data_IF_004980840872
#
_entry.id   IF_004980840872
#
_cell.length_a   1.000
_cell.length_b   1.000
_cell.length_c   1.000
_cell.angle_alpha   90.00
_cell.angle_beta   90.00
_cell.angle_gamma   90.00
#
_symmetry.space_group_name_H-M   'P 1'
#
loop_
_entity.id
_entity.type
_entity.pdbx_description
1 polymer ?
#
# COMPACT_ATOMS: atom_id res chain seq x y z
N UNK A 1 7.65 -15.59 26.93
CA UNK A 1 7.52 -14.08 27.35
C UNK A 1 6.63 -13.41 27.01
N UNK A 2 5.46 -13.64 27.97
CA UNK A 2 4.65 -12.71 26.60
C UNK A 2 4.72 -11.25 26.96
N UNK A 3 4.80 -10.21 26.37
CA UNK A 3 4.85 -8.96 26.60
C UNK A 3 3.24 -8.16 26.45
N UNK A 4 3.00 -7.72 27.19
CA UNK A 4 1.86 -7.04 27.19
C UNK A 4 1.86 -5.63 26.32
N UNK A 5 1.10 -5.31 25.68
CA UNK A 5 0.83 -3.79 25.13
C UNK A 5 0.98 -2.40 26.42
N UNK A 6 0.15 -3.37 27.36
CA UNK A 6 0.63 -2.51 28.57
C UNK A 6 2.10 -2.32 29.31
N UNK A 7 2.71 -3.12 28.97
CA UNK A 7 4.55 -2.97 29.45
C UNK A 7 4.75 -1.81 29.07
N UNK A 8 4.67 -2.04 27.32
CA UNK A 8 5.43 -0.80 26.87
C UNK A 8 4.70 0.72 26.60
N UNK A 9 3.32 0.38 27.24
CA UNK A 9 2.27 1.80 27.47
C UNK A 9 3.01 2.58 28.57
N UNK A 10 3.24 1.72 30.00
CA UNK A 10 3.50 2.16 30.79
C UNK A 10 5.09 2.29 30.91
N UNK A 11 5.77 2.31 29.94
CA UNK A 11 7.48 2.53 29.82
C UNK A 11 7.52 3.68 28.75
N UNK A 12 6.64 4.28 28.15
CA UNK A 12 6.72 5.75 27.28
C UNK A 12 5.22 5.81 27.33
N UNK A 13 5.02 7.51 27.52
CA UNK A 13 3.82 8.08 27.11
C UNK A 13 3.44 8.67 26.01
N UNK A 14 3.39 7.72 24.84
CA UNK A 14 3.42 8.00 23.57
C UNK A 14 2.50 7.38 22.94
N UNK A 15 1.61 7.50 21.89
CA UNK A 15 0.30 6.60 21.54
C UNK A 15 1.41 5.49 21.11
N UNK A 16 0.63 4.13 20.79
CA UNK A 16 1.46 3.38 20.18
C UNK A 16 0.75 2.82 19.40
N UNK A 17 1.48 2.18 18.35
CA UNK A 17 0.77 1.09 17.21
C UNK A 17 0.67 -0.25 17.44
N UNK A 18 0.18 -1.04 16.16
CA UNK A 18 0.35 -2.60 15.86
C UNK A 18 1.51 -3.06 15.93
N UNK A 19 1.84 -4.29 17.09
CA UNK A 19 3.00 -4.68 17.00
C UNK A 19 3.30 -5.17 15.39
N UNK A 20 4.26 -5.34 14.83
CA UNK A 20 4.92 -5.99 14.04
C UNK A 20 6.46 -6.97 14.44
N UNK A 21 5.93 -8.23 13.74
CA UNK A 21 6.73 -9.24 13.95
C UNK A 21 8.03 -9.37 13.02
N UNK A 22 8.99 -9.16 13.14
CA UNK A 22 10.41 -9.29 12.59
C UNK A 22 11.40 -10.15 13.04
N UNK A 23 12.36 -10.79 12.11
CA UNK A 23 13.75 -11.34 12.58
C UNK A 23 14.83 -10.76 12.01
N UNK A 24 16.14 -9.92 12.32
CA UNK A 24 16.96 -9.55 12.55
C UNK A 24 17.69 -10.82 11.17
N UNK A 25 19.13 -10.08 10.64
CA UNK A 25 19.61 -10.79 9.93
C UNK A 25 20.55 -12.27 10.74
N UNK A 26 20.87 -12.18 12.17
CA UNK A 26 21.23 -13.11 12.81
C UNK A 26 19.83 -14.26 12.84
N UNK A 27 19.21 -14.29 12.75
CA UNK A 27 17.96 -14.90 13.47
C UNK A 27 16.68 -14.49 14.88
N UNK A 28 17.05 -13.95 15.08
CA UNK A 28 16.90 -12.98 16.65
C UNK A 28 15.58 -12.24 16.16
N UNK A 29 14.17 -12.68 16.83
CA UNK A 29 13.21 -12.09 16.80
C UNK A 29 13.18 -10.97 17.90
N UNK A 30 11.99 -9.87 16.78
CA UNK A 30 11.75 -8.58 17.27
C UNK A 30 10.49 -8.17 17.37
N UNK A 31 9.81 -7.38 18.16
CA UNK A 31 8.59 -6.88 17.95
C UNK A 31 8.97 -5.28 17.43
N UNK A 32 8.41 -4.78 16.44
CA UNK A 32 8.89 -3.43 15.95
C UNK A 32 7.33 -2.72 15.99
N UNK A 33 7.71 -1.72 17.22
CA UNK A 33 5.97 -1.03 17.71
C UNK A 33 6.38 0.70 17.12
N UNK A 34 5.65 0.68 16.77
CA UNK A 34 5.14 2.31 15.90
C UNK A 34 5.16 3.28 17.04
N UNK A 35 5.53 4.28 17.75
CA UNK A 35 4.37 5.43 18.08
C UNK A 35 4.67 6.56 17.54
N UNK A 36 3.20 7.01 17.83
CA UNK A 36 2.95 8.20 17.28
C UNK A 36 3.07 9.65 18.08
N UNK A 37 3.20 10.88 17.65
CA UNK A 37 2.26 12.28 17.93
C UNK A 37 1.22 12.69 17.53
N UNK A 38 0.48 13.60 18.20
CA UNK A 38 -0.82 14.57 17.56
C UNK A 38 -0.03 15.80 16.92
N UNK A 39 -0.83 15.60 15.83
CA UNK A 39 0.13 17.30 14.91
C UNK A 39 -0.67 17.63 15.51
N UNK A 40 -0.62 19.02 16.08
CA UNK A 40 -1.56 19.78 16.42
C UNK A 40 -1.96 20.93 15.00
N UNK A 41 -3.32 21.42 14.45
CA UNK A 41 -3.43 21.67 13.77
C UNK A 41 -5.09 21.69 13.42
N UNK A 42 -5.36 22.70 12.04
CA UNK A 42 -6.62 22.03 11.66
C UNK A 42 -6.83 20.68 10.78
N UNK A 43 -6.27 20.16 10.93
CA UNK A 43 -5.96 18.47 10.45
C UNK A 43 -5.17 17.65 11.47
N UNK A 44 -6.13 17.88 12.26
CA UNK A 44 -5.30 16.55 13.43
C UNK A 44 -5.39 14.98 12.89
N UNK A 45 -3.75 14.99 12.34
CA UNK A 45 -3.28 13.26 12.30
C UNK A 45 -2.17 12.94 13.52
N UNK A 46 -2.24 11.40 13.72
CA UNK A 46 -1.27 10.50 14.66
C UNK A 46 0.12 11.01 13.42
N UNK A 47 1.12 11.43 14.22
CA UNK A 47 2.54 11.06 12.91
C UNK A 47 3.26 10.34 13.72
N UNK A 48 3.50 9.66 12.94
CA UNK A 48 5.04 8.72 13.19
C UNK A 48 6.07 9.40 14.14
N UNK A 49 6.56 9.18 14.94
CA UNK A 49 7.54 9.71 15.89
C UNK A 49 8.62 8.72 16.00
N UNK A 50 8.49 7.70 16.53
CA UNK A 50 9.65 6.79 16.65
C UNK A 50 9.20 5.76 16.85
N UNK A 51 10.27 4.36 16.68
CA UNK A 51 9.91 3.20 16.76
C UNK A 51 10.94 2.11 18.01
N UNK A 52 9.82 1.71 18.55
CA UNK A 52 10.58 0.90 19.75
C UNK A 52 10.56 -0.49 19.23
N UNK A 53 12.18 -0.90 19.27
CA UNK A 53 12.48 -2.35 18.54
C UNK A 53 12.60 -3.07 20.28
N UNK A 54 11.59 -4.35 20.49
CA UNK A 54 11.80 -4.91 21.42
C UNK A 54 12.47 -6.30 21.08
N UNK A 55 12.97 -6.88 22.00
CA UNK A 55 13.82 -7.71 21.87
C UNK A 55 12.73 -9.10 22.29
N UNK A 56 12.02 -9.77 21.38
CA UNK A 56 11.09 -10.70 21.94
C UNK A 56 11.38 -11.74 23.17
N UNK A 57 12.79 -12.09 23.10
CA UNK A 57 13.51 -13.16 23.87
C UNK A 57 13.84 -12.46 24.92
N UNK A 58 14.40 -11.26 25.04
CA UNK A 58 14.81 -10.95 26.49
C UNK A 58 13.81 -9.76 26.96
N UNK A 59 13.06 -8.97 26.16
CA UNK A 59 12.20 -7.83 26.62
C UNK A 59 12.76 -6.58 26.54
N UNK A 60 14.39 -6.38 26.11
CA UNK A 60 14.75 -5.36 25.76
C UNK A 60 14.07 -4.19 24.90
N UNK A 61 14.07 -3.06 25.11
CA UNK A 61 13.06 -1.90 24.29
C UNK A 61 14.34 -1.10 23.98
N UNK A 62 14.65 -0.89 22.82
CA UNK A 62 15.48 0.17 22.15
C UNK A 62 14.65 1.03 21.25
N UNK A 63 14.81 2.46 21.46
CA UNK A 63 14.14 3.35 20.68
C UNK A 63 15.12 3.88 19.49
N UNK A 64 14.29 3.84 18.07
CA UNK A 64 15.08 4.40 17.01
C UNK A 64 14.03 5.82 16.67
N UNK A 65 15.11 6.47 15.98
CA UNK A 65 14.28 7.81 15.06
C UNK A 65 14.20 6.89 13.72
N UNK A 66 14.07 7.69 12.50
CA UNK A 66 12.86 7.01 11.25
C UNK A 66 14.77 6.72 10.46
N UNK A 67 15.38 8.10 10.47
CA UNK A 67 16.63 8.08 9.87
C UNK A 67 17.98 7.15 10.64
N UNK A 68 17.65 6.31 11.83
CA UNK A 68 18.60 5.83 12.28
C UNK A 68 18.03 3.87 12.76
N UNK A 69 17.09 3.92 11.78
CA UNK A 69 16.27 2.48 11.81
C UNK A 69 16.60 1.39 11.40
N UNK A 70 17.69 0.43 12.09
CA UNK A 70 18.14 -0.70 11.39
C UNK A 70 18.00 -1.24 10.11
N UNK A 71 18.59 -1.46 9.49
CA UNK A 71 18.42 -1.96 7.79
C UNK A 71 17.88 -3.55 7.73
N UNK A 72 17.78 -4.11 8.40
CA UNK A 72 17.23 -5.53 8.20
C UNK A 72 15.23 -4.86 8.73
N UNK A 73 14.79 -3.93 9.20
CA UNK A 73 13.58 -3.53 9.94
C UNK A 73 12.65 -3.03 8.29
N UNK A 74 11.93 -3.92 7.91
CA UNK A 74 11.34 -3.30 6.29
C UNK A 74 9.90 -2.89 6.86
N UNK A 75 9.53 -2.80 8.00
CA UNK A 75 7.85 -1.52 8.52
C UNK A 75 8.32 -1.29 9.28
N UNK A 76 8.28 -0.13 9.27
CA UNK A 76 8.12 0.95 10.56
C UNK A 76 6.69 1.29 11.18
N UNK A 77 5.90 1.30 10.16
CA UNK A 77 4.52 1.75 10.10
C UNK A 77 3.42 0.30 9.59
N UNK A 78 2.34 0.61 10.29
CA UNK A 78 1.18 -0.15 9.87
C UNK A 78 0.83 0.68 8.31
N UNK A 79 0.39 -0.90 7.18
CA UNK A 79 -0.02 0.01 6.33
C UNK A 79 -1.26 0.98 6.15
N UNK A 80 -1.99 0.83 7.03
CA UNK A 80 -3.16 1.29 7.57
C UNK A 80 -2.79 2.72 7.86
N UNK A 81 -2.16 2.75 8.94
CA UNK A 81 -1.38 4.51 9.10
C UNK A 81 -1.30 5.04 8.24
N UNK A 82 -0.31 4.35 7.28
CA UNK A 82 0.44 4.88 6.38
C UNK A 82 -0.48 5.51 5.04
N UNK A 83 -1.32 4.56 4.37
CA UNK A 83 -2.37 5.21 3.41
C UNK A 83 -3.30 6.04 4.09
N UNK A 84 -3.89 6.04 5.58
CA UNK A 84 -4.49 7.02 5.85
C UNK A 84 -3.64 8.88 5.50
N UNK A 85 -2.57 8.58 5.96
CA UNK A 85 -1.79 9.98 6.15
C UNK A 85 -1.85 10.13 4.70
N UNK A 86 -1.48 8.96 3.62
CA UNK A 86 -1.36 9.30 2.25
C UNK A 86 -2.92 10.33 2.07
N UNK A 87 -3.82 9.69 2.14
CA UNK A 87 -4.72 9.88 2.16
C UNK A 87 -5.24 11.31 2.00
N UNK A 88 -5.19 11.76 3.50
CA UNK A 88 -5.05 13.29 3.83
C UNK A 88 -4.60 14.30 3.50
N UNK A 89 -3.47 13.33 2.99
CA UNK A 89 -2.07 15.14 2.12
C UNK A 89 -3.34 15.70 0.82
N UNK A 90 -3.41 14.23 0.03
CA UNK A 90 -4.28 14.20 -1.17
C UNK A 90 -5.52 14.71 -1.03
N UNK A 91 -6.56 14.54 -0.23
CA UNK A 91 -8.15 15.40 0.40
C UNK A 91 -8.19 16.27 0.61
N UNK A 92 -6.85 16.81 1.14
CA UNK A 92 -6.69 18.33 1.82
C UNK A 92 -5.71 19.02 1.33
N UNK A 93 -5.50 18.82 0.11
CA UNK A 93 -4.31 19.31 -0.75
C UNK A 93 -4.61 21.12 -0.62
N UNK A 94 -5.96 21.31 -1.08
CA UNK A 94 -5.81 22.84 -0.90
C UNK A 94 -6.84 23.60 0.47
N UNK A 95 -6.81 22.51 1.44
CA UNK A 95 -7.25 22.50 2.75
C UNK A 95 -9.25 22.29 2.97
N UNK A 96 -9.52 22.28 3.93
CA UNK A 96 -10.74 21.84 3.99
C UNK A 96 -12.08 22.81 3.42
N UNK A 97 -12.13 23.76 3.31
CA UNK A 97 -13.00 24.42 2.48
C UNK A 97 -13.18 23.99 1.13
N UNK A 98 -11.97 23.65 0.50
CA UNK A 98 -11.89 23.40 -0.79
C UNK A 98 -12.51 22.00 -1.05
N UNK A 99 -12.18 21.38 -0.17
CA UNK A 99 -12.88 20.01 -0.33
C UNK A 99 -14.25 19.78 0.05
N UNK A 100 -15.16 21.10 0.69
CA UNK A 100 -16.14 20.86 1.04
C UNK A 100 -16.87 21.43 0.10
N UNK A 101 -16.48 22.76 -0.86
CA UNK A 101 -16.88 23.06 -1.73
C UNK A 101 -16.65 23.16 -3.23
N UNK A 102 -14.81 23.36 -3.69
CA UNK A 102 -14.62 23.20 -4.50
C UNK A 102 -14.01 21.99 -5.35
N UNK A 103 -13.70 20.85 -4.73
CA UNK A 103 -13.02 19.80 -4.50
C UNK A 103 -11.77 20.06 -5.92
N UNK A 104 -11.22 21.29 -5.73
CA UNK A 104 -10.15 21.34 -6.68
C UNK A 104 -8.70 20.70 -6.26
N UNK A 105 -8.04 20.09 -7.42
CA UNK A 105 -6.85 19.05 -7.66
C UNK A 105 -7.03 17.80 -6.14
N UNK A 106 -8.41 17.47 -5.58
CA UNK A 106 -8.89 16.41 -4.66
C UNK A 106 -8.47 14.92 -4.95
N UNK A 107 -7.36 14.58 -4.75
CA UNK A 107 -7.92 12.67 -4.89
C UNK A 107 -8.16 12.33 -4.02
N UNK A 108 -8.11 10.73 -4.52
CA UNK A 108 -8.62 9.77 -3.17
C UNK A 108 -7.85 8.74 -3.71
N UNK A 109 -7.40 7.75 -2.94
CA UNK A 109 -6.24 6.47 -3.05
C UNK A 109 -7.40 5.46 -3.13
N UNK A 110 -7.11 4.46 -3.92
CA UNK A 110 -7.75 3.28 -4.47
C UNK A 110 -8.14 2.28 -2.88
N UNK A 111 -7.25 2.54 -1.97
CA UNK A 111 -7.36 1.84 -0.87
C UNK A 111 -8.47 1.95 -0.24
N UNK A 112 -9.41 1.20 0.33
CA UNK A 112 -10.12 1.13 1.12
C UNK A 112 -10.28 0.34 2.62
N UNK A 113 -10.53 1.73 3.89
CA UNK A 113 -10.37 1.42 5.13
C UNK A 113 -11.31 0.36 5.45
N UNK A 114 -12.52 0.48 5.37
CA UNK A 114 -13.67 -0.45 5.68
C UNK A 114 -13.86 -2.12 4.87
N UNK A 115 -13.29 -1.88 3.42
CA UNK A 115 -13.58 -3.54 3.28
C UNK A 115 -11.99 -4.58 3.80
N UNK A 116 -12.08 -5.52 4.33
CA UNK A 116 -10.96 -6.28 4.24
C UNK A 116 -10.49 -7.76 3.80
N UNK A 117 -11.72 -7.40 1.99
CA UNK A 117 -12.03 -8.41 1.54
C UNK A 117 -11.05 -7.95 0.30
N UNK A 118 -11.30 -6.59 0.18
CA UNK A 118 -9.94 -5.74 -0.91
C UNK A 118 -9.33 -4.25 -0.30
N UNK A 119 -8.35 -4.95 -0.33
CA UNK A 119 -7.25 -3.60 0.69
C UNK A 119 -7.14 -2.77 -0.52
N UNK A 120 -7.16 -2.83 -1.99
CA UNK A 120 -6.80 -1.54 -2.95
C UNK A 120 -5.40 -1.23 -2.80
N UNK A 121 -4.82 -1.89 -2.32
CA UNK A 121 -2.66 -2.23 -2.27
C UNK A 121 -1.96 -3.52 -2.91
N UNK A 122 -1.12 -2.60 -3.08
CA UNK A 122 -0.32 -4.31 -3.41
C UNK A 122 1.09 -3.83 -2.86
N UNK A 123 1.98 -5.27 -2.24
CA UNK A 123 3.39 -5.08 -1.87
C UNK A 123 4.19 -5.33 -3.00
N UNK A 124 5.12 -4.40 -3.14
CA UNK A 124 6.26 -4.82 -4.46
C UNK A 124 7.44 -4.23 -4.18
N UNK A 125 8.26 -5.25 -5.00
CA UNK A 125 9.71 -4.95 -4.23
C UNK A 125 10.38 -4.43 -5.52
N UNK A 126 11.18 -3.03 -5.29
CA UNK A 126 11.16 -2.50 -6.11
C UNK A 126 12.76 -1.98 -6.10
N UNK A 127 14.15 -0.91 -6.54
CA UNK A 127 15.19 -0.98 -6.05
C UNK A 127 15.16 -0.19 -5.05
N UNK A 128 14.11 0.38 -4.52
CA UNK A 128 14.21 0.82 -3.22
C UNK A 128 13.73 0.00 -1.94
N UNK A 129 13.49 -1.32 -2.16
CA UNK A 129 12.97 -2.06 -1.12
C UNK A 129 11.87 -2.27 -1.45
N UNK A 130 10.82 -2.96 -0.31
CA UNK A 130 9.29 -3.41 -0.62
C UNK A 130 8.64 -2.29 -0.34
N UNK A 131 7.69 -1.84 -1.11
CA UNK A 131 6.99 -0.79 -0.74
C UNK A 131 5.52 -0.73 -1.73
N UNK A 132 4.47 -0.23 -0.52
CA UNK A 132 3.45 -0.57 -0.90
C UNK A 132 2.92 0.61 -2.22
N UNK A 133 1.78 -0.12 -3.22
CA UNK A 133 1.15 0.59 -4.13
C UNK A 133 -0.05 1.05 -4.37
N UNK A 134 -0.64 1.83 -4.48
CA UNK A 134 -2.12 1.94 -4.57
C UNK A 134 -2.58 2.64 -5.89
N UNK A 135 -3.61 2.89 -6.45
CA UNK A 135 -3.80 3.77 -7.40
C UNK A 135 -4.34 5.07 -6.70
N UNK A 136 -4.35 5.94 -7.81
CA UNK A 136 -5.13 7.52 -6.94
C UNK A 136 -5.98 7.52 -7.96
N UNK A 137 -7.41 8.17 -8.16
CA UNK A 137 -8.51 8.35 -8.78
C UNK A 137 -8.71 10.06 -8.37
N UNK A 138 -8.91 11.04 -9.06
CA UNK A 138 -9.58 12.35 -8.96
C UNK A 138 -10.89 12.36 -8.71
N UNK A 139 -11.40 12.98 -7.42
CA UNK A 139 -12.70 13.06 -7.13
C UNK A 139 -13.64 13.55 -7.77
N UNK A 140 -13.21 14.70 -8.86
CA UNK A 140 -13.88 15.02 -9.89
C UNK A 140 -14.41 14.87 -10.86
N UNK A 141 -13.52 14.00 -11.59
CA UNK A 141 -13.68 13.26 -13.18
C UNK A 141 -14.16 11.99 -12.88
N UNK A 142 -14.96 11.56 -14.14
CA UNK A 142 -15.38 9.89 -14.31
C UNK A 142 -14.50 9.01 -13.44
N UNK A 143 -14.26 8.92 -12.27
CA UNK A 143 -13.53 8.04 -11.49
C UNK A 143 -12.36 7.40 -12.03
N UNK A 144 -11.80 8.03 -13.22
CA UNK A 144 -10.57 7.60 -13.98
C UNK A 144 -8.94 7.51 -12.56
N UNK A 145 -8.68 6.90 -12.69
CA UNK A 145 -7.08 7.08 -12.37
C UNK A 145 -5.86 8.03 -12.98
N UNK A 146 -5.61 9.12 -12.39
CA UNK A 146 -4.84 9.42 -12.44
C UNK A 146 -3.20 9.51 -12.24
N UNK A 147 -2.93 8.28 -11.20
CA UNK A 147 -1.67 7.84 -11.33
C UNK A 147 -2.04 6.50 -9.63
N UNK A 148 -0.69 7.20 -10.12
CA UNK A 148 -0.06 5.17 -8.63
C UNK A 148 0.54 6.25 -7.80
N UNK A 149 0.50 5.67 -6.30
CA UNK A 149 1.30 6.22 -5.28
C UNK A 149 2.32 4.83 -4.87
N UNK A 150 3.06 5.48 -4.68
CA UNK A 150 4.26 4.44 -4.01
C UNK A 150 4.63 4.43 -2.67
N UNK A 151 4.50 4.38 -1.80
CA UNK A 151 4.83 4.33 -0.13
C UNK A 151 5.75 3.33 0.36
N UNK A 152 7.08 3.83 0.83
CA UNK A 152 7.85 2.67 1.37
C UNK A 152 7.76 3.12 2.94
N UNK A 153 7.77 1.39 3.26
CA UNK A 153 7.00 0.80 4.87
C UNK A 153 8.22 1.46 5.67
N UNK A 154 9.07 1.23 5.85
CA UNK A 154 10.49 1.75 6.53
C UNK A 154 10.52 3.14 7.07
N UNK A 155 10.74 4.36 5.81
CA UNK A 155 10.64 5.47 5.78
C UNK A 155 9.25 6.10 5.92
N UNK A 156 8.38 5.78 5.56
CA UNK A 156 7.21 6.24 5.22
C UNK A 156 7.05 7.58 4.28
N UNK A 157 8.36 7.24 2.81
CA UNK A 157 8.67 8.41 1.83
C UNK A 157 7.51 7.93 1.27
N UNK A 158 6.80 8.86 0.30
CA UNK A 158 5.63 8.25 -0.96
C UNK A 158 6.32 9.41 -2.04
N UNK A 159 6.12 8.19 -3.57
CA UNK A 159 6.57 8.57 -4.48
C UNK A 159 5.13 8.68 -5.32
N UNK A 160 4.61 9.49 -6.09
CA UNK A 160 3.50 10.01 -7.22
C UNK A 160 4.15 9.72 -8.25
N UNK A 161 3.62 8.53 -9.09
CA UNK A 161 3.83 8.57 -10.67
C UNK A 161 2.55 8.76 -11.14
N UNK A 162 2.58 10.20 -12.06
CA UNK A 162 1.40 10.51 -12.72
C UNK A 162 0.72 9.65 -14.22
N UNK A 163 0.00 8.82 -14.20
CA UNK A 163 -0.58 7.94 -15.22
C UNK A 163 -1.85 8.07 -15.51
N UNK A 164 -2.61 8.83 -16.44
CA UNK A 164 -3.81 8.96 -16.23
C UNK A 164 -4.41 7.44 -17.20
N UNK A 165 -5.28 6.48 -17.15
CA UNK A 165 -5.46 5.73 -17.77
C UNK A 165 -6.81 5.15 -16.68
N UNK A 166 -7.31 3.86 -16.75
CA UNK A 166 -8.15 3.12 -16.54
C UNK A 166 -8.09 3.04 -14.93
N UNK A 167 -8.92 2.61 -13.74
CA UNK A 167 -8.90 1.80 -12.46
C UNK A 167 -8.79 0.54 -12.50
N UNK A 168 -8.12 -0.06 -11.67
CA UNK A 168 -7.90 -0.81 -11.15
C UNK A 168 -9.10 -2.08 -11.40
N UNK A 169 -10.14 -1.47 -10.84
CA UNK A 169 -11.51 -2.35 -11.12
C UNK A 169 -11.90 -2.80 -12.08
N UNK A 170 -11.71 -1.66 -13.18
CA UNK A 170 -11.85 -1.66 -15.02
C UNK A 170 -10.89 -2.97 -15.55
N UNK A 171 -9.56 -3.04 -14.65
CA UNK A 171 -8.36 -3.98 -15.66
C UNK A 171 -8.62 -5.05 -15.01
N UNK A 172 -9.20 -5.07 -13.91
CA UNK A 172 -9.66 -6.08 -13.64
C UNK A 172 -10.58 -7.16 -13.87
N UNK A 173 -11.99 -6.03 -14.50
CA UNK A 173 -12.83 -7.06 -14.99
C UNK A 173 -12.47 -7.50 -16.47
N UNK A 174 -11.73 -6.81 -17.03
CA UNK A 174 -11.03 -6.85 -18.32
C UNK A 174 -10.07 -8.73 -18.09
N UNK A 175 -9.36 -8.19 -17.17
CA UNK A 175 -8.83 -9.71 -16.88
C UNK A 175 -9.54 -10.91 -16.68
N UNK A 176 -10.77 -10.71 -15.52
CA UNK A 176 -11.59 -11.89 -15.45
C UNK A 176 -12.49 -12.35 -16.75
N UNK A 177 -12.59 -10.97 -17.99
CA UNK A 177 -13.72 -11.44 -19.02
C UNK A 177 -12.75 -12.76 -19.93
N UNK A 178 -11.56 -12.63 -19.80
CA UNK A 178 -10.82 -13.52 -20.64
C UNK A 178 -10.72 -14.58 -20.21
N UNK A 179 -10.75 -15.19 -19.05
CA UNK A 179 -11.17 -16.27 -17.87
C UNK A 179 -12.69 -16.87 -17.86
N UNK A 180 -13.70 -16.09 -17.96
CA UNK A 180 -15.21 -16.07 -17.46
C UNK A 180 -15.52 -17.79 -17.61
N UNK A 181 -14.81 -18.36 -19.03
CA UNK A 181 -15.47 -19.89 -18.44
C UNK A 181 -14.53 -20.82 -17.44
N UNK A 182 -13.63 -20.53 -16.96
CA UNK A 182 -12.77 -20.72 -15.70
C UNK A 182 -13.36 -20.50 -13.99
N UNK A 183 -14.24 -19.23 -14.27
CA UNK A 183 -14.37 -18.49 -13.18
C UNK A 183 -13.30 -17.97 -12.05
N UNK A 184 -12.18 -17.43 -12.83
CA UNK A 184 -10.92 -17.12 -11.94
C UNK A 184 -11.05 -15.96 -11.68
N UNK A 185 -10.65 -15.45 -10.27
CA UNK A 185 -10.54 -13.87 -9.73
C UNK A 185 -9.66 -13.36 -10.27
N UNK A 186 -9.89 -11.96 -10.37
CA UNK A 186 -8.39 -10.93 -10.82
C UNK A 186 -8.04 -10.67 -9.34
N UNK A 187 -6.98 -10.77 -8.90
CA UNK A 187 -6.22 -10.21 -7.84
C UNK A 187 -6.20 -8.66 -7.66
N UNK A 188 -5.68 -7.70 -6.99
CA UNK A 188 -5.44 -6.15 -7.04
C UNK A 188 -4.82 -6.09 -8.27
N UNK A 189 -4.57 -5.08 -9.26
CA UNK A 189 -3.07 -5.01 -10.07
C UNK A 189 -2.83 -4.35 -9.36
N UNK A 190 -1.10 -4.35 -10.18
CA UNK A 190 0.49 -3.12 -9.87
C UNK A 190 0.44 -2.46 -11.27
N UNK A 191 1.16 -1.88 -11.60
CA UNK A 191 1.80 -1.15 -12.41
C UNK A 191 2.67 -1.80 -13.15
N UNK A 192 2.93 -2.21 -14.15
CA UNK A 192 4.44 -2.16 -14.55
C UNK A 192 4.64 -1.54 -16.26
N UNK A 193 5.86 -1.37 -16.10
CA UNK A 193 6.34 -0.76 -17.53
C UNK A 193 6.33 -2.05 -18.49
N UNK A 194 6.13 -1.93 -19.72
CA UNK A 194 6.09 -2.96 -20.94
C UNK A 194 6.42 -2.40 -22.17
N UNK A 195 8.27 -2.28 -22.05
CA UNK A 195 8.66 -1.43 -23.47
C UNK A 195 7.98 -0.07 -23.57
N UNK A 196 8.21 0.73 -22.91
CA UNK A 196 7.12 2.00 -22.38
C UNK A 196 6.25 2.62 -22.24
N UNK A 197 5.13 1.34 -22.45
CA UNK A 197 3.78 1.16 -21.87
C UNK A 197 3.29 1.04 -20.20
N UNK A 198 2.63 1.85 -19.62
CA UNK A 198 2.12 1.25 -18.70
C UNK A 198 0.75 0.50 -18.55
N UNK A 199 1.36 -0.76 -17.68
CA UNK A 199 0.42 -2.12 -17.86
C UNK A 199 0.08 -2.54 -16.96
N UNK A 200 -1.44 -2.53 -16.56
CA UNK A 200 -1.26 -3.72 -14.95
C UNK A 200 -0.94 -5.15 -15.37
N UNK A 201 -0.23 -5.56 -14.37
CA UNK A 201 0.32 -7.13 -14.57
C UNK A 201 -0.93 -7.18 -13.04
N UNK A 202 -2.15 -8.35 -13.41
CA UNK A 202 -2.91 -9.10 -13.01
C UNK A 202 -2.61 -10.48 -12.70
N UNK A 203 -2.58 -11.03 -11.35
CA UNK A 203 -2.90 -12.33 -11.17
C UNK A 203 -4.38 -12.98 -11.05
N UNK A 204 -4.74 -13.79 -11.54
CA UNK A 204 -5.98 -14.60 -11.89
C UNK A 204 -5.87 -16.13 -10.90
N UNK A 205 -6.74 -16.30 -10.32
CA UNK A 205 -6.90 -17.18 -8.91
C UNK A 205 -7.93 -17.76 -8.95
N UNK A 206 -8.17 -19.07 -8.83
CA UNK A 206 -9.25 -20.04 -9.03
C UNK A 206 -9.74 -19.62 -7.27
N UNK A 207 -10.84 -20.24 -6.92
CA UNK A 207 -11.66 -20.24 -5.45
C UNK A 207 -11.23 -21.08 -4.43
N UNK A 208 -9.45 -21.37 -4.50
CA UNK A 208 -8.79 -21.94 -3.52
C UNK A 208 -7.76 -20.66 -3.25
N UNK A 209 -7.75 -19.33 -4.03
CA UNK A 209 -6.79 -18.77 -3.82
C UNK A 209 -5.47 -19.04 -4.62
N UNK A 210 -5.41 -20.23 -5.55
CA UNK A 210 -4.40 -20.26 -6.37
C UNK A 210 -4.08 -19.71 -7.43
N UNK A 211 -2.90 -19.08 -7.80
CA UNK A 211 -2.87 -18.31 -8.77
C UNK A 211 -2.91 -19.57 -9.91
N UNK A 212 -3.45 -19.24 -11.04
CA UNK A 212 -3.97 -20.10 -12.31
C UNK A 212 -3.10 -19.30 -13.71
N UNK A 213 -3.46 -18.33 -14.16
CA UNK A 213 -3.08 -17.56 -14.95
C UNK A 213 -2.51 -16.36 -14.65
N UNK A 214 -1.88 -15.64 -15.20
CA UNK A 214 -1.66 -13.74 -15.56
C UNK A 214 -2.04 -13.08 -16.61
N UNK A 215 -2.17 -12.11 -16.56
CA UNK A 215 -3.11 -11.05 -17.56
C UNK A 215 -2.29 -9.47 -17.19
N UNK A 216 -2.04 -9.14 -18.49
CA UNK A 216 -1.59 -7.51 -18.91
C UNK A 216 -2.44 -7.09 -19.24
N UNK A 217 -3.03 -5.67 -18.99
CA UNK A 217 -3.85 -4.98 -19.41
C UNK A 217 -3.75 -3.39 -19.36
N UNK A 218 -3.96 -3.04 -20.53
CA UNK A 218 -3.09 -1.56 -20.98
C UNK A 218 -4.06 -0.20 -19.68
N UNK A 219 -2.97 0.40 -19.47
CA UNK A 219 -3.28 1.18 -18.45
C UNK A 219 -4.65 2.40 -18.91
N UNK A 220 -3.56 2.58 -20.12
CA UNK A 220 -5.06 3.47 -21.19
C UNK A 220 -5.89 3.25 -21.83
N UNK A 221 -6.12 2.04 -22.07
CA UNK A 221 -6.51 1.21 -22.70
C UNK A 221 -7.23 -0.23 -22.32
N UNK A 222 -7.51 -0.39 -21.37
CA UNK A 222 -8.38 -1.80 -20.45
C UNK A 222 -9.06 -2.66 -21.29
N UNK A 223 -9.65 -1.89 -22.52
CA UNK A 223 -9.74 -3.10 -23.79
C UNK A 223 -9.05 -3.85 -24.32
N UNK A 224 -7.82 -3.31 -24.29
CA UNK A 224 -6.39 -4.53 -24.49
C UNK A 224 -5.30 -4.82 -23.74
N UNK A 225 -6.11 -6.18 -23.79
CA UNK A 225 -5.70 -7.42 -22.29
C UNK A 225 -5.13 -8.84 -23.14
N UNK A 226 -4.04 -8.84 -22.66
CA UNK A 226 -4.18 -10.22 -22.84
C UNK A 226 -3.67 -11.25 -21.53
N UNK A 227 -3.81 -12.69 -21.71
CA UNK A 227 -3.63 -13.71 -20.70
C UNK A 227 -3.37 -15.25 -21.36
N UNK A 228 -2.04 -15.68 -20.45
CA UNK A 228 -1.69 -16.85 -20.06
C UNK A 228 -1.50 -17.34 -18.93
N UNK A 229 -0.92 -18.82 -19.09
CA UNK A 229 -0.55 -19.57 -17.63
C UNK A 229 0.70 -18.57 -17.20
N UNK A 230 1.45 -18.36 -17.84
CA UNK A 230 2.77 -17.65 -17.07
C UNK A 230 2.71 -15.99 -17.51
N UNK A 231 3.77 -15.49 -17.04
CA UNK A 231 3.61 -14.07 -17.43
C UNK A 231 4.48 -14.20 -18.42
N UNK A 232 5.43 -14.96 -18.80
CA UNK A 232 6.28 -14.62 -20.00
C UNK A 232 5.58 -15.15 -21.34
N UNK A 233 4.33 -15.80 -21.06
CA UNK A 233 3.42 -16.27 -21.88
C UNK A 233 2.37 -15.20 -22.20
N UNK A 234 2.05 -14.65 -21.54
CA UNK A 234 0.97 -13.41 -21.31
C UNK A 234 1.68 -12.19 -21.67
N UNK A 235 2.83 -11.87 -21.44
CA UNK A 235 3.55 -10.79 -22.19
C UNK A 235 3.99 -10.76 -23.65
N UNK A 236 4.05 -12.13 -24.03
CA UNK A 236 4.18 -12.22 -26.03
C UNK A 236 3.24 -11.89 -26.90
N UNK A 237 2.15 -12.08 -26.02
CA UNK A 237 0.38 -11.75 -26.94
C UNK A 237 0.76 -10.13 -26.93
#
# INVERSE_FOLDING_TARGET
LYIDSHDVEASHSALIGKFQFEIDEDGKPYYIVPTYKNKIGIFTGKVLDTILVVNASSGEITEYTLDKLPEWIDHADSVNHMMKNANYVYTYVNGFWNTMFSQKDVKALSYNYSDSSFSGYSSIRTNNGIEYFTGVTSVNNDESNVGFLFINPRTGKTTFYSCVGAEESSAQSSAEALVQNFGYTASYPFVVNVDGIETYLIALKDKTGTNKAYSFVNVKNYTIATQAATKEEALRL
#
